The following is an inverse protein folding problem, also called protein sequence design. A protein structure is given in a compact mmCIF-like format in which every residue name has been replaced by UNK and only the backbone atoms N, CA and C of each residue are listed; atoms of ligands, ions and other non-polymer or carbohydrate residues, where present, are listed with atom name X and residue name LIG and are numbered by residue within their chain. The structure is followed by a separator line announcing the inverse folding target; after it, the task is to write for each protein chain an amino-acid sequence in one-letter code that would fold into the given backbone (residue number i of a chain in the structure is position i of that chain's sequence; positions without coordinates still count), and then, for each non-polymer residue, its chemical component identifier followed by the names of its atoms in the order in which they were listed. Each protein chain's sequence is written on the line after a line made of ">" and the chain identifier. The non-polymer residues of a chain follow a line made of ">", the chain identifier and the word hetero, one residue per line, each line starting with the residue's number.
data_IF_607185498246
#
_entry.id   IF_607185498246
#
_cell.length_a   1.000
_cell.length_b   1.000
_cell.length_c   1.000
_cell.angle_alpha   90.00
_cell.angle_beta   90.00
_cell.angle_gamma   90.00
#
_symmetry.space_group_name_H-M   'P 1'
#
loop_
_entity.id
_entity.type
_entity.pdbx_description
1 polymer ?
#
# COMPACT_ATOMS: atom_id res chain seq x y z
N UNK A 1 -13.36 8.90 20.90
CA UNK A 1 -13.99 7.29 20.90
C UNK A 1 -13.21 6.65 19.27
N UNK A 2 -12.74 5.51 19.92
CA UNK A 2 -11.86 5.17 18.86
C UNK A 2 -12.57 4.93 17.54
N UNK A 3 -11.77 5.32 16.59
CA UNK A 3 -11.97 5.20 15.34
C UNK A 3 -12.10 3.78 14.66
N UNK A 4 -13.52 3.35 14.08
CA UNK A 4 -12.57 2.18 13.10
C UNK A 4 -12.96 2.33 11.72
N UNK A 5 -11.72 1.35 11.24
CA UNK A 5 -11.68 1.71 9.91
C UNK A 5 -12.02 0.70 8.76
N UNK A 6 -12.28 0.28 8.03
CA UNK A 6 -12.34 -0.67 6.62
C UNK A 6 -11.08 -0.64 5.87
N UNK A 7 -9.77 -1.84 5.76
CA UNK A 7 -8.34 -1.39 5.17
C UNK A 7 -8.89 -3.35 3.98
N UNK A 8 -8.28 -2.89 2.95
CA UNK A 8 -8.26 -3.88 1.90
C UNK A 8 -6.57 -4.50 2.33
N UNK A 9 -6.48 -5.43 2.78
CA UNK A 9 -4.83 -6.23 3.01
C UNK A 9 -5.13 -7.23 1.53
N UNK A 10 -3.98 -6.90 1.39
CA UNK A 10 -2.59 -7.32 0.09
C UNK A 10 -2.73 -8.54 0.85
N UNK A 11 -2.80 -9.95 -0.06
CA UNK A 11 -2.73 -11.40 0.73
C UNK A 11 -1.56 -12.47 -0.29
N UNK A 12 -1.38 -11.54 -1.76
CA UNK A 12 -1.04 -11.89 -2.58
C UNK A 12 0.80 -12.01 -2.19
N UNK A 13 1.34 -13.02 -1.91
CA UNK A 13 2.57 -13.56 -1.65
C UNK A 13 4.03 -12.62 -1.94
N UNK A 14 3.60 -12.43 -3.04
CA UNK A 14 4.38 -11.90 -3.86
C UNK A 14 4.78 -10.23 -4.15
N UNK A 15 3.26 -9.79 -3.71
CA UNK A 15 3.46 -8.37 -3.40
C UNK A 15 3.82 -8.21 -2.27
N UNK A 16 3.44 -9.13 -1.18
CA UNK A 16 3.69 -8.86 0.16
C UNK A 16 5.19 -8.91 0.20
N UNK A 17 5.87 -9.54 -0.75
CA UNK A 17 7.28 -9.88 -0.65
C UNK A 17 7.94 -8.65 -0.89
N UNK A 18 7.45 -8.18 -2.24
CA UNK A 18 7.92 -7.00 -2.69
C UNK A 18 7.79 -5.44 -1.90
N UNK A 19 6.14 -5.21 -1.20
CA UNK A 19 6.66 -4.13 -0.09
C UNK A 19 7.06 -4.27 1.04
N UNK A 20 7.16 -5.41 1.46
CA UNK A 20 7.95 -5.89 3.04
C UNK A 20 9.55 -5.61 2.61
N UNK A 21 10.31 -6.26 1.57
CA UNK A 21 11.96 -5.46 1.22
C UNK A 21 12.01 -4.17 0.89
N UNK A 22 11.00 -3.93 0.20
CA UNK A 22 10.81 -1.87 0.00
C UNK A 22 11.09 -1.48 1.12
N UNK A 23 9.96 -2.01 2.29
CA UNK A 23 10.13 -1.19 3.30
C UNK A 23 11.20 -1.49 4.57
N UNK A 24 11.73 -2.84 4.05
CA UNK A 24 13.11 -3.10 5.50
C UNK A 24 14.10 -2.34 4.61
N UNK A 25 14.37 -2.19 3.09
CA UNK A 25 15.37 -1.57 2.81
C UNK A 25 15.32 0.48 3.42
N UNK A 26 14.28 0.55 3.27
CA UNK A 26 13.70 2.34 3.47
C UNK A 26 13.85 2.73 5.00
N UNK A 27 13.60 1.84 6.23
CA UNK A 27 13.27 2.47 7.71
C UNK A 27 14.51 1.15 8.20
N UNK A 28 15.03 0.33 7.86
CA UNK A 28 16.12 -0.66 8.28
C UNK A 28 15.20 -1.89 8.91
N UNK A 29 14.05 -1.96 9.32
CA UNK A 29 13.26 -2.77 10.03
C UNK A 29 12.14 -3.63 9.03
N UNK A 30 11.90 -4.80 9.17
CA UNK A 30 10.92 -5.64 8.70
C UNK A 30 9.34 -5.02 8.86
N UNK A 31 8.81 -4.90 8.37
CA UNK A 31 7.25 -4.14 8.62
C UNK A 31 6.35 -5.04 9.69
N UNK A 32 5.53 -4.44 10.69
CA UNK A 32 5.21 -5.10 11.47
C UNK A 32 3.73 -5.62 10.82
N UNK A 33 3.43 -5.21 9.81
CA UNK A 33 1.88 -5.02 8.98
C UNK A 33 2.48 -5.58 7.46
N UNK A 34 1.41 -6.56 7.18
CA UNK A 34 1.00 -6.28 5.71
C UNK A 34 0.55 -5.33 5.15
N UNK A 35 0.94 -4.77 3.57
CA UNK A 35 0.88 -3.51 2.98
C UNK A 35 -1.17 -3.74 3.05
N UNK A 36 -1.53 -2.80 3.06
CA UNK A 36 -2.88 -2.22 3.32
C UNK A 36 -3.70 -0.97 2.97
N UNK A 37 -4.48 -0.90 2.42
CA UNK A 37 -5.21 0.26 2.04
C UNK A 37 -6.44 0.65 3.40
N UNK A 38 -6.23 1.57 3.36
CA UNK A 38 -6.97 2.48 4.14
C UNK A 38 -8.57 2.45 3.26
N UNK A 39 -9.36 2.03 3.10
CA UNK A 39 -10.84 1.92 2.12
C UNK A 39 -12.30 2.88 2.63
N UNK A 40 -12.30 2.81 4.15
CA UNK A 40 -13.31 3.20 5.09
C UNK A 40 -12.98 3.74 5.84
N UNK A 41 -13.45 4.88 6.36
CA UNK A 41 -13.28 5.67 7.74
C UNK A 41 -12.27 6.66 8.04
N UNK A 42 -12.13 7.30 9.06
CA UNK A 42 -13.03 6.76 10.41
C UNK A 42 -14.57 6.61 10.39
N UNK A 43 -14.90 5.90 11.52
CA UNK A 43 -16.51 5.92 11.85
C UNK A 43 -16.80 6.18 13.09
N UNK A 44 -17.54 6.87 13.11
CA UNK A 44 -17.96 7.26 14.76
C UNK A 44 -18.78 6.05 15.51
N UNK A 45 -17.86 5.29 15.85
CA UNK A 45 -18.97 3.73 16.46
C UNK A 45 -18.36 2.69 15.49
N UNK A 46 -18.74 1.59 16.34
CA UNK A 46 -18.52 0.11 15.92
C UNK A 46 -19.28 0.05 14.36
N UNK A 47 -18.22 -0.37 13.29
CA UNK A 47 -19.16 -0.70 12.52
C UNK A 47 -19.84 -1.32 12.04
N UNK A 48 -21.44 -1.21 11.55
CA UNK A 48 -22.07 -2.67 11.58
C UNK A 48 -21.54 -3.41 10.33
N UNK A 49 -22.06 -4.86 11.01
CA UNK A 49 -21.13 -6.20 10.07
C UNK A 49 -22.07 -5.86 8.78
N UNK A 50 -23.22 -5.54 8.01
CA UNK A 50 -23.34 -4.99 6.85
C UNK A 50 -22.45 -4.48 6.10
N UNK A 51 -22.04 -3.46 6.59
CA UNK A 51 -21.26 -2.33 5.60
C UNK A 51 -20.26 -3.75 5.26
N UNK A 52 -19.39 -4.26 6.49
CA UNK A 52 -18.10 -5.03 5.81
C UNK A 52 -18.46 -6.32 4.74
N UNK A 53 -19.54 -6.96 4.74
CA UNK A 53 -19.71 -7.64 3.77
C UNK A 53 -20.43 -7.16 2.62
N UNK A 54 -20.91 -6.30 2.66
CA UNK A 54 -21.36 -5.23 1.44
C UNK A 54 -20.36 -5.06 0.56
N UNK A 55 -19.24 -4.51 1.53
CA UNK A 55 -17.81 -4.32 0.57
C UNK A 55 -17.47 -5.55 0.25
N UNK A 56 -17.04 -6.18 1.08
CA UNK A 56 -16.19 -7.73 0.59
C UNK A 56 -17.26 -8.23 -0.62
N UNK A 57 -18.52 -8.31 -1.00
CA UNK A 57 -19.06 -8.47 -2.61
C UNK A 57 -18.85 -7.68 -3.01
N UNK A 58 -18.67 -6.54 -2.59
CA UNK A 58 -18.52 -5.83 -4.43
C UNK A 58 -16.81 -6.07 -4.48
N UNK A 59 -16.30 -6.47 -4.31
CA UNK A 59 -14.83 -6.58 -4.10
C UNK A 59 -14.25 -8.17 -4.75
N UNK A 60 -15.49 -9.21 -4.57
CA UNK A 60 -15.31 -10.23 -4.31
C UNK A 60 -14.73 -11.25 -5.89
N UNK A 61 -14.23 -10.71 -6.48
CA UNK A 61 -13.63 -11.13 -7.81
C UNK A 61 -13.00 -9.96 -8.53
N UNK A 62 -12.67 -9.47 -7.67
CA UNK A 62 -11.70 -7.76 -8.25
C UNK A 62 -10.30 -7.78 -8.75
N UNK A 63 -9.60 -7.44 -8.76
CA UNK A 63 -8.00 -7.93 -9.27
C UNK A 63 -7.77 -6.09 -9.42
N UNK A 64 -6.72 -5.93 -8.31
CA UNK A 64 -6.27 -4.71 -8.11
C UNK A 64 -4.99 -4.21 -9.05
N UNK A 65 -4.45 -3.48 -9.83
CA UNK A 65 -3.89 -3.13 -9.98
C UNK A 65 -2.89 -1.94 -9.49
N UNK A 66 -1.67 -2.44 -9.17
CA UNK A 66 -0.87 -1.73 -8.05
C UNK A 66 0.16 -0.99 -8.99
N UNK A 67 0.33 0.20 -9.01
CA UNK A 67 1.00 1.46 -9.86
C UNK A 67 0.18 2.09 -10.89
N UNK A 68 0.54 2.87 -11.50
CA UNK A 68 2.56 3.24 -11.40
C UNK A 68 2.67 3.93 -10.12
N UNK A 69 3.60 4.54 -10.19
CA UNK A 69 4.24 5.36 -8.86
C UNK A 69 3.36 7.09 -8.71
N UNK A 70 3.01 7.09 -7.31
CA UNK A 70 2.71 8.74 -7.79
C UNK A 70 3.13 9.30 -6.41
N UNK A 71 3.40 10.76 -5.97
CA UNK A 71 3.53 11.20 -5.13
C UNK A 71 2.74 12.56 -5.06
N UNK A 72 2.29 13.00 -3.30
CA UNK A 72 1.65 14.33 -3.16
C UNK A 72 2.77 15.12 -2.09
N UNK A 73 2.57 15.97 -1.90
CA UNK A 73 3.35 16.94 -0.46
C UNK A 73 1.99 17.24 0.41
N UNK A 74 2.08 16.96 1.37
CA UNK A 74 1.17 17.17 2.43
C UNK A 74 2.02 18.57 3.77
N UNK A 75 1.55 19.67 3.32
CA UNK A 75 2.27 20.41 4.42
C UNK A 75 4.47 20.32 4.11
N UNK A 76 5.10 20.21 5.08
CA UNK A 76 6.32 20.08 5.01
C UNK A 76 6.62 18.14 4.75
N UNK A 77 5.68 17.38 4.80
CA UNK A 77 5.73 16.22 4.27
C UNK A 77 5.67 15.69 2.64
N UNK A 78 6.68 14.91 2.41
CA UNK A 78 6.75 14.17 1.01
C UNK A 78 6.12 12.85 1.23
N UNK A 79 5.04 12.30 0.39
CA UNK A 79 4.58 10.58 0.34
C UNK A 79 4.72 10.43 -0.77
N UNK A 80 5.51 9.19 -1.60
CA UNK A 80 5.65 8.72 -1.94
C UNK A 80 4.70 6.95 -2.38
N UNK A 81 4.23 7.27 -2.75
CA UNK A 81 3.47 5.29 -3.34
C UNK A 81 3.16 5.02 -4.60
N UNK A 82 2.41 3.84 -4.61
CA UNK A 82 1.77 3.28 -5.46
C UNK A 82 0.40 2.89 -5.79
N UNK A 83 -0.10 3.99 -6.63
CA UNK A 83 -1.88 3.84 -6.83
C UNK A 83 -1.96 2.39 -6.68
N UNK A 84 -3.41 2.31 -6.29
CA UNK A 84 -4.19 1.34 -6.36
C UNK A 84 -5.34 1.48 -7.10
N UNK A 85 -5.91 0.99 -8.25
CA UNK A 85 -6.73 1.02 -9.37
C UNK A 85 -7.69 -0.25 -9.23
N UNK A 86 -9.04 -0.24 -9.22
CA UNK A 86 -9.74 -1.24 -9.69
C UNK A 86 -11.18 -0.92 -9.98
N UNK A 87 -12.34 -1.52 -11.38
CA UNK A 87 -13.47 -1.22 -11.00
C UNK A 87 -14.19 -1.18 -10.02
N UNK A 88 -13.69 -1.72 -8.56
CA UNK A 88 -15.09 -1.66 -7.70
C UNK A 88 -14.28 -0.70 -6.20
N UNK A 89 -13.12 -0.65 -6.07
CA UNK A 89 -12.43 0.11 -5.51
C UNK A 89 -13.19 1.85 -4.89
N UNK A 90 -13.76 2.62 -5.83
CA UNK A 90 -14.92 3.17 -5.73
C UNK A 90 -15.87 3.31 -5.35
N UNK A 91 -16.71 2.07 -5.27
CA UNK A 91 -18.10 1.71 -4.90
C UNK A 91 -18.09 1.71 -3.33
N UNK A 92 -16.46 1.10 -3.24
CA UNK A 92 -16.12 0.95 -1.57
C UNK A 92 -15.85 2.36 -0.78
N UNK A 93 -15.59 3.23 -1.13
CA UNK A 93 -14.66 4.01 -0.76
C UNK A 93 -15.46 5.19 -0.18
N UNK A 94 -14.83 5.30 1.32
CA UNK A 94 -15.71 6.31 2.04
C UNK A 94 -14.55 6.78 3.28
N UNK A 95 -14.05 8.04 2.95
CA UNK A 95 -13.54 9.04 4.37
C UNK A 95 -14.02 10.70 3.95
N UNK A 96 -14.38 10.10 5.46
CA UNK A 96 -15.00 11.60 5.74
C UNK A 96 -13.78 12.43 6.01
N UNK A 97 -13.22 12.17 7.09
CA UNK A 97 -12.10 12.71 6.84
C UNK A 97 -10.68 13.21 5.96
N UNK A 98 -11.43 12.75 4.36
CA UNK A 98 -10.61 13.10 3.56
C UNK A 98 -11.58 13.15 2.28
N UNK A 99 -12.94 14.00 2.33
CA UNK A 99 -13.96 13.53 1.19
C UNK A 99 -13.22 13.81 -0.52
N UNK A 100 -13.54 12.53 -0.94
CA UNK A 100 -13.42 12.70 -2.81
C UNK A 100 -13.97 13.61 -3.29
N UNK A 101 -14.83 15.10 -2.78
CA UNK A 101 -15.61 15.92 -3.41
C UNK A 101 -14.10 17.13 -3.50
N UNK A 102 -12.94 17.28 -2.02
CA UNK A 102 -12.44 18.07 -2.18
C UNK A 102 -10.90 17.69 -2.52
N UNK A 103 -10.62 15.89 -2.31
CA UNK A 103 -9.37 15.34 -2.50
C UNK A 103 -9.34 14.37 -3.72
N UNK A 104 -10.46 14.12 -4.63
CA UNK A 104 -10.50 13.55 -5.39
C UNK A 104 -10.40 11.51 -4.76
N UNK A 105 -10.15 10.80 -5.89
CA UNK A 105 -10.22 9.08 -5.74
C UNK A 105 -8.97 9.37 -5.58
N UNK A 106 -8.16 8.90 -4.79
CA UNK A 106 -6.74 8.48 -4.44
C UNK A 106 -6.37 7.68 -3.48
N UNK A 107 -6.20 6.21 -4.09
CA UNK A 107 -6.27 4.59 -3.41
C UNK A 107 -4.69 4.36 -3.28
N UNK A 108 -4.02 4.46 -2.79
CA UNK A 108 -2.65 4.24 -3.11
C UNK A 108 -1.76 3.48 -1.77
N UNK A 109 -1.16 2.60 -1.43
CA UNK A 109 0.13 1.98 -0.47
C UNK A 109 1.01 3.14 -0.65
N UNK A 110 1.32 3.83 0.32
CA UNK A 110 2.18 4.25 0.28
C UNK A 110 3.91 3.22 1.37
N UNK A 111 4.70 4.20 0.32
CA UNK A 111 6.44 3.42 0.70
C UNK A 111 7.14 4.63 1.09
N UNK A 112 6.71 5.72 1.45
CA UNK A 112 7.77 6.66 2.05
C UNK A 112 7.24 7.69 2.33
N UNK A 113 6.87 8.24 3.47
CA UNK A 113 6.41 9.49 4.48
C UNK A 113 7.26 10.02 5.28
N UNK A 114 8.17 11.42 4.47
CA UNK A 114 9.08 11.98 4.91
C UNK A 114 9.33 13.81 4.63
N UNK A 115 10.21 14.03 5.38
CA UNK A 115 10.63 15.63 4.74
C UNK A 115 11.75 15.77 3.89
N UNK A 116 12.02 14.86 3.42
CA UNK A 116 13.41 15.10 2.78
C UNK A 116 12.55 14.67 1.10
N UNK A 117 12.82 16.30 0.70
CA UNK A 117 12.28 16.13 -0.77
C UNK A 117 12.84 15.60 -1.68
N UNK A 118 14.80 15.94 -1.62
CA UNK A 118 15.34 15.31 -2.58
C UNK A 118 15.46 13.85 -2.96
N UNK A 119 15.41 13.17 -1.74
CA UNK A 119 15.13 11.87 -1.75
C UNK A 119 13.74 11.18 -2.39
N UNK A 120 12.63 11.88 -1.86
CA UNK A 120 11.40 11.88 -2.28
C UNK A 120 11.56 11.48 -3.90
N UNK A 121 12.15 12.97 -4.43
CA UNK A 121 12.18 12.92 -5.56
C UNK A 121 13.53 11.89 -6.61
N UNK A 122 14.33 11.85 -5.57
CA UNK A 122 15.27 10.16 -6.34
C UNK A 122 14.57 8.92 -6.41
N UNK A 123 13.89 8.88 -5.60
CA UNK A 123 12.82 7.65 -5.40
C UNK A 123 11.51 7.10 -6.75
N UNK A 124 11.13 8.41 -6.69
CA UNK A 124 9.85 8.57 -7.63
C UNK A 124 10.98 8.36 -9.18
N UNK A 125 11.96 9.10 -9.23
CA UNK A 125 12.61 8.82 -10.36
C UNK A 125 12.77 7.48 -10.72
N UNK A 126 13.38 6.67 -9.70
CA UNK A 126 13.85 5.23 -9.68
C UNK A 126 12.60 4.37 -10.01
N UNK A 127 11.43 4.98 -9.27
CA UNK A 127 10.25 4.03 -9.28
C UNK A 127 9.21 3.85 -10.64
N UNK A 128 9.98 5.37 -11.50
CA UNK A 128 8.83 5.53 -12.80
C UNK A 128 9.96 4.73 -13.70
N UNK A 129 11.31 5.01 -13.57
CA UNK A 129 12.54 4.19 -14.91
C UNK A 129 12.41 2.59 -14.43
N UNK A 130 12.03 2.15 -13.40
CA UNK A 130 11.57 0.85 -13.52
C UNK A 130 10.02 0.24 -13.66
N UNK A 131 9.05 1.54 -14.03
CA UNK A 131 7.91 0.75 -14.55
C UNK A 131 7.04 -0.19 -14.23
N UNK A 132 6.80 -0.17 -12.85
CA UNK A 132 6.46 -1.53 -12.23
C UNK A 132 4.95 -1.18 -11.81
N UNK A 133 4.35 -2.38 -12.61
CA UNK A 133 2.87 -2.54 -12.54
C UNK A 133 2.37 -4.21 -12.05
N UNK A 134 1.65 -4.04 -10.96
CA UNK A 134 1.93 -5.65 -10.24
C UNK A 134 0.07 -5.72 -10.39
N UNK A 135 -0.75 -6.98 -10.25
CA UNK A 135 -1.75 -7.34 -10.35
C UNK A 135 -1.94 -7.83 -9.15
N UNK A 136 -3.19 -7.99 -8.10
CA UNK A 136 -3.48 -8.62 -7.05
C UNK A 136 -4.70 -9.04 -7.33
N UNK A 137 -4.69 -10.65 -7.11
CA UNK A 137 -6.32 -11.20 -7.09
C UNK A 137 -6.43 -11.59 -5.59
N UNK A 138 -5.62 -11.94 -4.75
CA UNK A 138 -5.47 -12.16 -3.50
C UNK A 138 -5.76 -11.10 -2.55
N UNK A 139 -6.48 -10.70 -2.19
CA UNK A 139 -7.27 -9.83 -1.26
C UNK A 139 -8.15 -9.92 0.22
N UNK A 140 -8.01 -9.33 0.84
CA UNK A 140 -9.31 -9.00 1.77
C UNK A 140 -10.02 -8.11 2.64
N UNK A 141 -11.20 -7.63 2.58
CA UNK A 141 -11.58 -6.55 3.42
C UNK A 141 -11.49 -6.68 4.75
N UNK A 142 -11.03 -6.18 5.81
CA UNK A 142 -11.24 -6.41 7.43
C UNK A 142 -11.33 -5.31 8.23
N UNK A 143 -12.38 -5.26 9.19
CA UNK A 143 -12.55 -4.31 9.93
C UNK A 143 -11.46 -3.43 11.17
N UNK A 144 -10.88 -2.76 11.09
CA UNK A 144 -10.13 -2.63 12.49
C UNK A 144 -10.07 -1.22 13.39
N UNK A 145 -10.03 -1.56 14.63
CA UNK A 145 -9.88 -0.50 16.00
C UNK A 145 -8.81 -0.40 16.29
N UNK A 146 -9.12 1.39 15.66
CA UNK A 146 -7.65 2.35 16.05
C UNK A 146 -7.39 1.48 17.70
N UNK A 147 -5.65 1.55 17.86
CA UNK A 147 -5.28 0.78 18.53
C UNK A 147 -5.26 -0.74 19.16
N UNK A 148 -6.10 -1.84 18.21
CA UNK A 148 -5.68 -2.68 18.41
C UNK A 148 -4.26 -3.36 18.06
N UNK A 149 -3.46 -4.03 18.97
CA UNK A 149 -2.67 -4.93 18.86
C UNK A 149 -2.97 -5.95 17.31
N UNK A 150 -2.40 -6.12 16.47
CA UNK A 150 -2.88 -7.00 15.21
C UNK A 150 -2.87 -8.34 14.93
N UNK A 151 -3.78 -8.91 14.97
CA UNK A 151 -3.89 -10.49 14.30
C UNK A 151 -3.61 -10.26 12.55
N UNK A 152 -2.42 -9.71 12.60
CA UNK A 152 -2.27 -10.01 11.22
C UNK A 152 -1.36 -10.59 11.09
N UNK A 153 -1.75 -12.09 9.99
CA UNK A 153 -0.81 -13.43 10.01
C UNK A 153 0.42 -12.46 9.64
N UNK A 154 1.79 -12.94 10.30
CA UNK A 154 3.06 -12.89 10.05
C UNK A 154 3.98 -13.64 8.93
N UNK A 155 3.12 -12.87 8.07
CA UNK A 155 3.32 -13.12 6.52
C UNK A 155 5.07 -12.24 6.44
N UNK A 156 6.03 -13.62 6.87
CA UNK A 156 7.46 -14.04 6.56
C UNK A 156 8.01 -13.89 5.37
N UNK A 157 8.18 -12.34 4.78
CA UNK A 157 8.65 -12.21 3.61
C UNK A 157 9.62 -13.28 2.90
N UNK A 158 8.98 -14.43 2.46
CA UNK A 158 10.10 -15.67 1.84
C UNK A 158 10.84 -15.14 0.36
N UNK A 159 11.95 -14.83 0.23
CA UNK A 159 12.86 -14.13 -0.81
C UNK A 159 12.46 -14.83 -2.41
N UNK A 160 12.21 -16.56 -2.07
CA UNK A 160 11.26 -16.95 -3.40
C UNK A 160 10.22 -16.36 -3.94
N UNK A 161 9.51 -15.63 -3.00
CA UNK A 161 8.74 -14.76 -3.61
C UNK A 161 9.03 -13.85 -4.59
N UNK A 162 9.49 -13.20 -3.95
CA UNK A 162 10.07 -11.55 -4.71
C UNK A 162 10.95 -12.19 -5.46
N UNK A 163 12.20 -13.38 -6.06
CA UNK A 163 12.18 -13.79 -7.18
C UNK A 163 11.65 -14.11 -7.76
N UNK A 164 10.02 -14.67 -7.93
CA UNK A 164 8.99 -14.95 -8.74
C UNK A 164 8.81 -13.14 -9.57
N UNK A 165 8.32 -12.59 -8.74
CA UNK A 165 8.61 -11.28 -9.52
C UNK A 165 9.82 -11.06 -10.10
N UNK A 166 10.96 -11.18 -9.98
CA UNK A 166 12.20 -10.95 -11.35
C UNK A 166 12.44 -12.08 -12.34
N UNK A 167 11.99 -13.09 -12.26
CA UNK A 167 11.64 -14.36 -13.04
C UNK A 167 11.05 -14.04 -13.95
N UNK A 168 9.72 -13.61 -13.46
CA UNK A 168 8.58 -13.10 -14.54
C UNK A 168 8.81 -11.53 -15.34
N UNK A 169 9.68 -11.00 -14.73
CA UNK A 169 9.95 -9.58 -15.32
C UNK A 169 9.03 -8.87 -14.72
N UNK A 170 8.54 -8.71 -14.03
CA UNK A 170 7.56 -7.93 -12.80
C UNK A 170 8.39 -6.75 -12.80
N UNK A 171 9.67 -6.88 -11.91
CA UNK A 171 10.56 -6.56 -11.24
C UNK A 171 12.28 -6.60 -11.96
N UNK A 172 12.42 -5.72 -12.01
CA UNK A 172 14.29 -5.89 -12.13
C UNK A 172 14.84 -6.29 -11.44
N UNK A 173 16.21 -7.67 -11.59
CA UNK A 173 17.37 -7.99 -10.88
C UNK A 173 17.96 -6.82 -10.08
N UNK A 174 17.83 -5.84 -10.28
CA UNK A 174 18.81 -4.53 -9.99
C UNK A 174 17.86 -3.67 -9.02
N UNK A 175 16.52 -3.74 -8.70
CA UNK A 175 15.60 -3.03 -8.25
C UNK A 175 16.30 -2.50 -6.69
N UNK A 176 16.33 -3.87 -6.08
CA UNK A 176 16.71 -3.81 -4.37
C UNK A 176 18.23 -2.84 -4.62
N UNK A 177 19.27 -3.39 -5.44
CA UNK A 177 20.70 -2.73 -5.49
C UNK A 177 20.20 -1.31 -5.78
N UNK A 178 19.60 -0.57 -6.64
CA UNK A 178 19.46 0.80 -7.06
C UNK A 178 18.33 1.30 -5.73
N UNK A 179 17.31 1.10 -5.58
CA UNK A 179 16.60 1.36 -4.24
C UNK A 179 17.89 1.33 -2.55
N UNK A 180 18.73 0.71 -2.53
CA UNK A 180 19.51 0.52 -1.27
C UNK A 180 21.00 1.88 -1.62
N UNK A 181 20.98 1.86 -2.85
CA UNK A 181 22.00 3.04 -3.16
C UNK A 181 21.09 4.39 -3.12
N UNK A 182 20.38 4.64 -2.99
CA UNK A 182 19.10 5.88 -3.09
C UNK A 182 19.36 6.39 -1.95
N UNK A 183 18.89 4.95 -0.60
CA UNK A 183 18.81 4.90 0.52
C UNK A 183 20.11 5.72 1.08
N UNK A 184 21.18 5.03 1.09
CA UNK A 184 22.57 5.25 1.54
C UNK A 184 23.34 6.32 0.85
N UNK A 185 22.96 7.22 0.31
CA UNK A 185 23.25 8.38 -0.28
C UNK A 185 22.32 9.44 -0.08
N UNK A 186 21.49 9.36 0.78
CA UNK A 186 20.35 10.22 1.34
C UNK A 186 20.11 9.88 2.82
N UNK A 187 21.03 9.44 3.72
CA UNK A 187 21.39 9.15 5.07
C UNK A 187 22.99 10.46 5.23
#
# INVERSE_FOLDING_TARGET
>A
MPGYFIFLEILDPEINAFFSMVSEIMVGEKPKRAPHLTVRGPYEGKLPESILEECKEAMKYDVLKIGPVGRFSNKDEEIVYFMVDSPHLRKIWWKPSYPMKKHGFNPHLSIYRGINRRFADSLVSLLEKEEIILLCAEHRLVSHLVKQIELFPENIPVARHFKRLVDSSRVSPKFLSRLKRIVNESL
#
